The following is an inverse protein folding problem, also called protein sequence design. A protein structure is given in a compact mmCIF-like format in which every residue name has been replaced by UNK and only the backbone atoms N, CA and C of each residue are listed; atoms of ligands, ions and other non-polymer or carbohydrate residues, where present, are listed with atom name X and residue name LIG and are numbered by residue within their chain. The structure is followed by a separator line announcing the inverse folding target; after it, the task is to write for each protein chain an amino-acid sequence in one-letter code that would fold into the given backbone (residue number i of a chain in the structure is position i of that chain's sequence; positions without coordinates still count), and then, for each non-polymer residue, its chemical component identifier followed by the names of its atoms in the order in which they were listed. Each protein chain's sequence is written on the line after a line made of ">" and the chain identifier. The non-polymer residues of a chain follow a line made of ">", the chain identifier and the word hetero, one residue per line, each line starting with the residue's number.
data_IF_248001903022
#
_entry.id   IF_248001903022
#
_cell.length_a   1.000
_cell.length_b   1.000
_cell.length_c   1.000
_cell.angle_alpha   90.00
_cell.angle_beta   90.00
_cell.angle_gamma   90.00
#
_symmetry.space_group_name_H-M   'P 1'
#
loop_
_entity.id
_entity.type
_entity.pdbx_description
1 polymer ?
#
# COMPACT_ATOMS: atom_id res chain seq x y z
N UNK A 1 26.96 -67.57 10.38
CA UNK A 1 25.83 -67.17 10.27
C UNK A 1 25.98 -65.42 10.81
N UNK A 2 27.18 -65.27 11.47
CA UNK A 2 27.67 -64.22 12.31
C UNK A 2 27.42 -62.82 10.70
N UNK A 3 27.93 -63.24 9.52
CA UNK A 3 27.72 -62.02 8.70
C UNK A 3 26.59 -62.00 8.22
N UNK A 4 25.80 -62.66 8.35
CA UNK A 4 24.34 -62.42 7.55
C UNK A 4 23.76 -61.54 8.91
N UNK A 5 23.69 -61.44 9.66
CA UNK A 5 23.06 -60.52 10.93
C UNK A 5 23.85 -59.70 11.14
N UNK A 6 24.96 -59.06 10.70
CA UNK A 6 25.54 -58.17 10.17
C UNK A 6 25.11 -57.58 9.35
N UNK A 7 24.96 -58.14 8.31
CA UNK A 7 24.58 -57.56 6.87
C UNK A 7 22.79 -56.91 6.84
N UNK A 8 22.11 -57.63 7.81
CA UNK A 8 20.72 -57.49 7.54
C UNK A 8 20.68 -55.79 8.71
N UNK A 9 21.37 -56.36 9.39
CA UNK A 9 21.72 -54.78 10.53
C UNK A 9 21.99 -53.25 10.21
N UNK A 10 23.25 -53.65 9.46
CA UNK A 10 23.51 -52.63 8.39
C UNK A 10 22.46 -52.42 7.30
N UNK A 11 21.73 -53.14 6.39
CA UNK A 11 20.84 -53.34 5.59
C UNK A 11 19.68 -52.45 6.31
N UNK A 12 19.06 -52.52 7.24
CA UNK A 12 17.78 -52.15 8.31
C UNK A 12 18.17 -50.64 8.68
N UNK A 13 19.30 -50.63 9.00
CA UNK A 13 19.93 -49.90 9.69
C UNK A 13 20.13 -48.39 7.98
N UNK A 14 20.77 -48.50 7.97
CA UNK A 14 20.87 -47.86 6.20
C UNK A 14 19.54 -47.06 5.74
N UNK A 15 18.62 -48.41 5.58
CA UNK A 15 16.85 -47.78 4.73
C UNK A 15 16.33 -47.09 5.83
N UNK A 16 16.60 -46.92 7.43
CA UNK A 16 16.15 -46.18 9.08
C UNK A 16 16.56 -45.07 8.75
N UNK A 17 17.89 -45.43 8.50
CA UNK A 17 18.51 -43.61 8.60
C UNK A 17 18.51 -42.66 7.01
N UNK A 18 18.30 -43.20 5.81
CA UNK A 18 17.90 -42.52 4.83
C UNK A 18 16.43 -41.92 4.70
N UNK A 19 15.45 -42.52 5.17
CA UNK A 19 14.46 -42.65 5.34
C UNK A 19 13.63 -41.20 6.24
N UNK A 20 14.71 -41.20 7.75
CA UNK A 20 15.03 -40.00 8.57
C UNK A 20 15.41 -38.11 7.97
N UNK A 21 16.53 -38.88 7.01
CA UNK A 21 17.15 -37.81 6.13
C UNK A 21 16.08 -37.55 5.34
N UNK A 22 15.54 -38.12 4.53
CA UNK A 22 14.45 -37.35 3.45
C UNK A 22 13.20 -37.35 4.43
N UNK A 23 12.99 -37.64 5.36
CA UNK A 23 12.16 -36.62 6.54
C UNK A 23 12.20 -35.23 6.56
N UNK A 24 13.46 -34.73 7.36
CA UNK A 24 14.24 -34.23 7.55
C UNK A 24 14.16 -33.03 6.45
N UNK A 25 14.63 -33.31 5.23
CA UNK A 25 14.51 -32.71 3.86
C UNK A 25 13.34 -32.02 3.50
N UNK A 26 12.20 -33.07 3.54
CA UNK A 26 10.74 -32.78 3.20
C UNK A 26 10.54 -31.40 4.13
N UNK A 27 10.94 -31.79 5.37
CA UNK A 27 10.65 -30.54 6.64
C UNK A 27 11.06 -28.89 6.61
N UNK A 28 12.39 -29.70 5.92
CA UNK A 28 13.04 -27.96 5.11
C UNK A 28 12.21 -27.96 4.35
N UNK A 29 12.50 -28.38 3.35
CA UNK A 29 11.70 -27.91 1.81
C UNK A 29 10.25 -26.94 2.52
N UNK A 30 9.31 -27.68 3.25
CA UNK A 30 7.73 -27.28 3.81
C UNK A 30 8.54 -25.52 4.19
N UNK A 31 9.09 -25.76 5.49
CA UNK A 31 9.42 -24.33 5.98
C UNK A 31 10.02 -23.12 5.28
N UNK A 32 10.74 -23.44 4.19
CA UNK A 32 10.83 -22.67 3.12
C UNK A 32 10.30 -22.37 2.20
N UNK A 33 8.99 -23.07 2.00
CA UNK A 33 7.39 -22.65 1.14
C UNK A 33 7.30 -21.87 1.52
N UNK A 34 6.77 -21.79 2.92
CA UNK A 34 6.47 -21.04 4.36
C UNK A 34 7.01 -19.50 4.00
N UNK A 35 8.35 -19.55 4.56
CA UNK A 35 9.40 -18.56 4.85
C UNK A 35 8.80 -17.64 3.09
N UNK A 36 8.54 -18.20 2.36
CA UNK A 36 8.88 -17.41 1.01
C UNK A 36 7.57 -17.20 0.53
N UNK A 37 6.44 -17.33 0.87
CA UNK A 37 4.89 -17.75 1.14
C UNK A 37 4.96 -15.81 2.01
N UNK A 38 5.38 -16.03 3.19
CA UNK A 38 5.74 -14.86 4.05
C UNK A 38 6.16 -13.54 3.53
N UNK A 39 7.12 -13.91 3.15
CA UNK A 39 8.21 -12.87 2.53
C UNK A 39 7.26 -11.97 1.34
N UNK A 40 6.78 -13.27 0.49
CA UNK A 40 5.42 -12.61 -0.88
C UNK A 40 4.34 -11.77 0.20
N UNK A 41 4.02 -11.99 1.10
CA UNK A 41 2.84 -11.12 2.00
C UNK A 41 3.35 -9.76 2.68
N UNK A 42 5.01 -9.76 2.76
CA UNK A 42 5.36 -8.51 3.54
C UNK A 42 5.50 -7.58 2.15
N UNK A 43 5.69 -8.33 1.01
CA UNK A 43 6.28 -7.35 -0.15
C UNK A 43 4.59 -6.34 -0.71
N UNK A 44 3.64 -6.97 -0.30
CA UNK A 44 2.39 -6.76 -0.61
C UNK A 44 1.82 -5.70 -0.05
N UNK A 45 2.36 -6.05 1.30
CA UNK A 45 1.89 -4.82 2.62
C UNK A 45 2.84 -3.53 2.33
N UNK A 46 3.94 -3.76 1.76
CA UNK A 46 5.16 -2.76 0.85
C UNK A 46 4.26 -2.07 -0.21
N UNK A 47 3.97 -2.59 -1.14
CA UNK A 47 3.44 -2.18 -2.38
C UNK A 47 2.19 -1.58 -1.92
N UNK A 48 1.14 -1.49 -1.15
CA UNK A 48 0.03 -1.25 -0.59
C UNK A 48 0.55 0.48 0.22
N UNK A 49 1.57 0.17 0.91
CA UNK A 49 1.87 1.15 1.64
C UNK A 49 2.65 2.45 1.04
N UNK A 50 3.11 1.94 -0.36
CA UNK A 50 4.05 2.83 -1.64
C UNK A 50 2.90 3.28 -2.41
N UNK A 51 1.92 2.96 -2.64
CA UNK A 51 1.12 3.36 -3.41
C UNK A 51 0.00 4.40 -3.03
N UNK A 52 -0.25 3.91 -1.61
CA UNK A 52 -1.31 4.35 -0.79
C UNK A 52 -0.01 6.40 -0.65
N UNK A 53 1.41 5.92 0.14
CA UNK A 53 1.81 6.70 0.13
C UNK A 53 2.00 8.27 -1.15
N UNK A 54 2.72 7.33 -2.33
CA UNK A 54 2.13 8.24 -3.52
C UNK A 54 1.09 9.15 -3.85
N UNK A 55 0.09 8.62 -3.47
CA UNK A 55 -0.95 9.26 -3.73
C UNK A 55 -1.37 10.69 -3.02
N UNK A 56 -1.35 9.95 -1.47
CA UNK A 56 -1.15 11.75 -0.21
C UNK A 56 -0.10 12.12 -0.63
N UNK A 57 1.06 11.79 -0.92
CA UNK A 57 2.49 13.06 -1.16
C UNK A 57 1.76 13.98 -2.73
N UNK A 58 1.36 13.35 -3.78
CA UNK A 58 0.80 13.69 -4.89
C UNK A 58 -0.39 15.07 -4.18
N UNK A 59 -1.45 14.60 -3.54
CA UNK A 59 -2.44 15.61 -2.91
C UNK A 59 -1.56 16.99 -2.54
N UNK A 60 -0.80 16.59 -1.23
CA UNK A 60 0.00 17.33 -0.16
C UNK A 60 0.42 18.23 -1.35
N UNK A 61 1.45 18.01 -2.33
CA UNK A 61 1.72 19.08 -3.50
C UNK A 61 0.89 20.04 -4.01
N UNK A 62 -0.34 19.28 -4.30
CA UNK A 62 -1.37 19.57 -5.09
C UNK A 62 -2.13 21.16 -4.11
N UNK A 63 -2.49 20.65 -2.27
CA UNK A 63 -2.67 21.30 -1.31
C UNK A 63 -2.09 23.08 -1.78
N UNK A 64 -0.78 22.66 -1.32
CA UNK A 64 0.24 23.27 -1.13
C UNK A 64 0.26 25.00 -2.45
N UNK A 65 0.08 24.31 -3.51
CA UNK A 65 0.26 25.45 -4.63
C UNK A 65 -1.31 26.26 -4.50
N UNK A 66 -2.30 24.90 -4.50
CA UNK A 66 -3.69 25.91 -4.58
C UNK A 66 -4.12 26.62 -3.02
N UNK A 67 -3.26 26.50 -2.02
CA UNK A 67 -3.43 27.57 -0.94
C UNK A 67 -2.76 28.64 -1.29
N UNK A 68 -1.79 28.57 -1.88
CA UNK A 68 -0.66 29.97 -2.40
C UNK A 68 -1.25 30.70 -3.41
N UNK A 69 -2.24 29.98 -4.58
CA UNK A 69 -2.75 30.75 -5.06
C UNK A 69 -4.42 31.16 -4.67
N UNK A 70 -4.87 30.69 -3.53
CA UNK A 70 -5.99 30.97 -2.93
C UNK A 70 -5.84 32.41 -2.35
N UNK A 71 -4.66 32.39 -1.52
CA UNK A 71 -4.15 33.26 -0.79
C UNK A 71 -3.99 34.43 -1.07
N UNK A 72 -3.07 34.32 -3.12
CA UNK A 72 -3.00 35.78 -3.51
C UNK A 72 -4.48 35.95 -4.29
N UNK A 73 -5.27 35.22 -4.32
CA UNK A 73 -7.39 35.48 -5.10
C UNK A 73 -7.32 36.12 -4.07
N UNK A 74 -7.36 35.85 -2.73
CA UNK A 74 -8.12 36.59 -1.55
C UNK A 74 -7.66 38.13 -1.70
N UNK A 75 -6.17 38.21 -1.48
CA UNK A 75 -5.16 39.48 -1.27
C UNK A 75 -5.72 40.42 -2.35
N UNK A 76 -5.83 39.98 -3.52
CA UNK A 76 -6.38 40.61 -4.84
C UNK A 76 -7.60 40.88 -4.59
N UNK A 77 -8.59 40.28 -3.77
CA UNK A 77 -10.16 40.67 -3.39
C UNK A 77 -10.35 41.50 -2.66
N UNK A 78 -9.91 41.73 -1.28
CA UNK A 78 -9.76 42.79 -0.36
C UNK A 78 -8.89 44.10 -0.33
N UNK A 79 -7.77 43.63 -1.19
CA UNK A 79 -6.72 45.29 -1.45
C UNK A 79 -6.42 45.70 -2.76
N UNK A 80 -7.32 44.60 -3.75
CA UNK A 80 -6.71 44.71 -5.19
C UNK A 80 -7.42 46.32 -5.84
N UNK A 81 -6.59 47.15 -5.99
CA UNK A 81 -7.22 48.66 -6.93
C UNK A 81 -7.08 48.65 -8.01
N UNK A 82 -8.17 48.26 -8.98
CA UNK A 82 -7.75 49.19 -10.39
C UNK A 82 -7.26 50.17 -10.32
N UNK A 83 -6.18 50.79 -11.11
CA UNK A 83 -5.68 51.27 -11.77
C UNK A 83 -6.46 52.05 -12.91
N UNK A 84 -7.38 52.52 -13.44
CA UNK A 84 -8.04 52.89 -14.63
C UNK A 84 -7.65 54.62 -14.80
N UNK A 85 -6.48 54.31 -16.14
CA UNK A 85 -6.02 55.44 -16.31
C UNK A 85 -7.06 56.81 -16.59
N UNK A 86 -6.88 57.85 -15.69
CA UNK A 86 -8.30 59.00 -16.09
C UNK A 86 -8.30 59.81 -17.12
N UNK A 87 -7.18 58.93 -18.03
CA UNK A 87 -6.90 60.24 -19.49
C UNK A 87 -8.00 59.83 -20.74
N UNK A 88 -8.94 58.72 -20.88
CA UNK A 88 -9.73 58.68 -21.40
C UNK A 88 -11.13 59.40 -21.20
N UNK A 89 -11.45 60.70 -21.25
CA UNK A 89 -13.00 61.10 -20.81
C UNK A 89 -14.13 59.89 -21.28
N UNK A 90 -14.55 58.65 -20.70
CA UNK A 90 -15.59 58.01 -21.11
C UNK A 90 -16.11 57.28 -19.74
N UNK A 91 -17.61 58.63 -19.59
CA UNK A 91 -18.45 58.63 -18.28
C UNK A 91 -19.08 56.71 -17.93
N UNK A 92 -19.01 56.03 -18.79
CA UNK A 92 -19.81 54.70 -18.56
C UNK A 92 -19.17 53.71 -18.59
N UNK A 93 -17.79 53.05 -18.51
CA UNK A 93 -16.87 52.66 -18.37
C UNK A 93 -16.19 51.90 -17.62
N UNK A 94 -15.96 52.25 -16.48
CA UNK A 94 -15.36 52.11 -14.98
C UNK A 94 -15.41 50.72 -14.62
N UNK A 95 -17.39 50.84 -14.10
CA UNK A 95 -18.26 49.84 -13.51
C UNK A 95 -18.50 48.70 -14.07
N UNK A 96 -18.82 48.30 -15.48
CA UNK A 96 -18.90 46.73 -15.94
C UNK A 96 -17.70 46.01 -16.03
N UNK A 97 -16.33 46.94 -16.18
CA UNK A 97 -15.03 45.92 -16.22
C UNK A 97 -14.46 45.48 -14.73
N UNK A 98 -14.93 46.50 -13.76
CA UNK A 98 -15.15 46.39 -12.05
C UNK A 98 -15.99 45.13 -11.99
N UNK A 99 -17.29 44.72 -12.35
CA UNK A 99 -18.01 43.84 -12.43
C UNK A 99 -17.58 42.55 -12.55
N UNK A 100 -16.60 42.79 -14.07
CA UNK A 100 -16.47 41.59 -14.93
C UNK A 100 -14.62 40.97 -13.51
N UNK A 101 -13.86 41.90 -13.18
CA UNK A 101 -12.67 41.31 -12.62
C UNK A 101 -13.30 40.96 -11.41
N UNK A 102 -14.53 41.71 -10.37
CA UNK A 102 -14.80 40.48 -9.43
C UNK A 102 -15.55 39.45 -9.23
N UNK A 103 -16.28 39.38 -10.61
CA UNK A 103 -16.60 37.93 -11.16
C UNK A 103 -15.69 36.83 -11.58
N UNK A 104 -14.90 37.61 -11.90
CA UNK A 104 -13.84 36.47 -12.71
C UNK A 104 -12.70 35.76 -11.17
N UNK A 105 -12.31 36.86 -10.37
CA UNK A 105 -11.82 36.79 -8.93
C UNK A 105 -12.42 35.51 -8.04
N UNK A 106 -14.05 36.15 -7.86
CA UNK A 106 -14.66 34.91 -7.21
C UNK A 106 -15.13 33.61 -7.75
N UNK A 107 -14.89 33.93 -9.37
CA UNK A 107 -14.71 32.38 -10.00
C UNK A 107 -13.22 31.69 -9.38
N UNK A 108 -12.26 32.01 -9.68
CA UNK A 108 -10.88 31.69 -9.27
C UNK A 108 -11.10 31.50 -7.83
N UNK A 109 -11.35 31.89 -6.77
CA UNK A 109 -11.66 31.58 -5.76
C UNK A 109 -12.18 30.68 -5.10
N UNK A 110 -13.42 30.47 -5.78
CA UNK A 110 -14.48 29.21 -5.99
C UNK A 110 -13.38 27.88 -6.19
N UNK A 111 -13.12 28.31 -7.35
CA UNK A 111 -12.63 26.64 -8.10
C UNK A 111 -11.31 26.05 -7.21
N UNK A 112 -10.38 27.34 -6.59
CA UNK A 112 -9.16 26.91 -5.52
C UNK A 112 -9.74 26.50 -4.44
N UNK A 113 -10.73 26.90 -3.90
CA UNK A 113 -11.51 26.41 -2.83
C UNK A 113 -12.06 24.74 -2.85
N UNK A 114 -12.59 24.66 -4.13
CA UNK A 114 -12.84 23.20 -4.52
C UNK A 114 -11.85 22.32 -4.63
N UNK A 115 -10.89 22.62 -5.36
CA UNK A 115 -9.59 22.03 -5.68
C UNK A 115 -8.83 21.81 -4.21
N UNK A 116 -8.79 22.22 -3.20
CA UNK A 116 -8.49 22.31 -2.22
C UNK A 116 -9.11 21.50 -1.14
N UNK A 117 -10.35 21.64 -1.26
CA UNK A 117 -11.63 20.54 -0.44
C UNK A 117 -11.49 19.61 -1.22
N UNK A 118 -11.21 19.04 -2.43
CA UNK A 118 -10.93 17.97 -3.26
C UNK A 118 -9.43 16.87 -2.69
N UNK A 119 -8.76 17.50 -2.66
CA UNK A 119 -7.26 17.14 -2.26
C UNK A 119 -7.13 16.96 -0.84
N UNK A 120 -7.95 17.13 0.26
CA UNK A 120 -8.12 16.86 1.73
C UNK A 120 -8.73 15.75 1.86
N UNK A 121 -9.93 15.61 1.36
CA UNK A 121 -10.81 14.18 0.67
C UNK A 121 -10.83 13.18 0.37
N UNK A 122 -9.54 13.46 -0.94
CA UNK A 122 -8.74 12.45 -1.78
C UNK A 122 -7.55 12.18 -0.85
N UNK A 123 -6.82 12.62 -0.31
CA UNK A 123 -6.02 12.19 0.86
C UNK A 123 -6.46 11.66 2.30
N UNK A 124 -7.61 12.28 2.88
CA UNK A 124 -7.97 11.27 3.84
C UNK A 124 -9.14 9.81 3.30
N UNK A 125 -9.60 9.78 2.19
CA UNK A 125 -9.82 8.63 1.51
C UNK A 125 -8.66 7.64 1.27
N UNK A 126 -7.46 8.04 0.61
CA UNK A 126 -6.61 7.35 0.59
C UNK A 126 -5.89 6.45 1.88
N UNK A 127 -6.02 7.44 2.86
CA UNK A 127 -5.19 6.65 4.45
C UNK A 127 -6.57 5.72 5.07
N UNK A 128 -7.72 6.02 4.75
CA UNK A 128 -8.77 4.57 5.15
C UNK A 128 -9.01 4.03 4.20
N UNK A 129 -8.54 3.95 2.91
CA UNK A 129 -8.62 2.55 2.14
C UNK A 129 -7.13 1.90 2.22
N UNK A 130 -6.01 2.27 2.42
CA UNK A 130 -4.94 1.98 3.08
C UNK A 130 -4.99 1.05 3.80
N UNK A 131 -5.72 1.57 5.43
CA UNK A 131 -5.86 0.40 6.41
C UNK A 131 -6.55 -0.12 6.12
N UNK A 132 -8.05 0.00 5.20
CA UNK A 132 -8.38 -1.25 4.76
C UNK A 132 -8.22 -2.66 3.94
N UNK A 133 -7.24 -1.79 3.12
CA UNK A 133 -6.53 -3.17 2.45
C UNK A 133 -5.52 -3.77 3.56
N UNK A 134 -5.05 -3.24 4.12
CA UNK A 134 -4.05 -4.30 5.21
C UNK A 134 -5.06 -4.52 5.89
N UNK A 135 -5.93 -4.42 6.80
CA UNK A 135 -6.29 -4.92 7.22
C UNK A 135 -7.65 -6.28 6.91
N UNK A 136 -8.44 -6.03 5.55
CA UNK A 136 -9.22 -7.10 5.18
C UNK A 136 -8.54 -7.69 4.23
N UNK A 137 -7.23 -7.59 3.64
CA UNK A 137 -7.23 -8.08 2.16
C UNK A 137 -5.73 -8.87 2.37
N UNK A 138 -4.53 -8.04 2.57
CA UNK A 138 -3.30 -8.66 2.91
C UNK A 138 -3.40 -9.01 4.24
N UNK A 139 -4.42 -10.20 4.53
CA UNK A 139 -3.67 -11.02 6.06
C UNK A 139 -2.66 -12.40 5.61
N UNK A 140 -1.84 -12.52 6.92
CA UNK A 140 -0.86 -13.61 6.96
C UNK A 140 -1.27 -14.80 6.27
N UNK A 141 -0.66 -15.48 5.48
CA UNK A 141 -0.71 -16.88 5.13
C UNK A 141 -0.95 -18.19 6.57
N UNK A 142 -1.33 -17.94 7.55
CA UNK A 142 -1.70 -19.28 8.60
C UNK A 142 -1.59 -20.47 7.83
N UNK A 143 -0.53 -21.35 8.46
CA UNK A 143 -0.61 -22.91 7.73
C UNK A 143 -1.50 -23.66 8.33
N UNK A 144 -2.34 -24.01 7.80
CA UNK A 144 -3.51 -24.97 8.16
C UNK A 144 -3.29 -26.39 9.23
N UNK A 145 -3.89 -26.92 9.93
CA UNK A 145 -3.78 -27.74 10.74
C UNK A 145 -3.20 -29.03 9.77
N UNK A 146 -4.06 -29.26 9.02
CA UNK A 146 -3.57 -30.40 7.96
C UNK A 146 -2.73 -30.05 6.93
N UNK A 147 -1.71 -29.15 7.36
CA UNK A 147 -0.35 -28.78 6.51
C UNK A 147 0.07 -28.90 7.85
N UNK A 148 0.63 -28.93 8.69
CA UNK A 148 1.33 -29.13 9.43
C UNK A 148 1.44 -30.44 10.50
N UNK A 149 0.20 -31.07 10.28
CA UNK A 149 0.49 -32.75 10.17
C UNK A 149 0.73 -33.32 9.49
N UNK A 150 1.01 -33.06 7.82
CA UNK A 150 1.68 -33.68 7.21
C UNK A 150 2.95 -33.53 6.74
N UNK A 151 3.43 -32.38 7.68
CA UNK A 151 4.63 -31.55 7.42
C UNK A 151 5.80 -32.68 8.23
N UNK A 152 4.87 -33.26 9.53
CA UNK A 152 5.17 -34.23 11.18
C UNK A 152 5.05 -35.83 10.26
N UNK A 153 6.08 -36.05 9.99
CA UNK A 153 7.06 -37.40 9.80
C UNK A 153 6.94 -38.00 11.28
N UNK A 154 5.77 -39.23 11.88
CA UNK A 154 5.75 -40.11 12.70
C UNK A 154 7.05 -40.99 12.24
N UNK A 155 7.39 -41.40 13.51
CA UNK A 155 8.59 -42.67 13.34
C UNK A 155 7.79 -43.97 13.37
N UNK A 156 6.50 -43.58 14.01
CA UNK A 156 5.71 -44.95 13.85
C UNK A 156 5.14 -45.16 12.09
N UNK A 157 5.55 -44.18 11.14
CA UNK A 157 4.69 -44.40 9.75
C UNK A 157 5.96 -45.35 9.56
N UNK A 158 7.08 -45.28 10.03
CA UNK A 158 8.36 -46.25 9.27
C UNK A 158 8.04 -47.61 9.46
N UNK A 159 7.56 -47.87 11.22
CA UNK A 159 7.33 -48.81 11.64
C UNK A 159 5.71 -49.70 11.25
N UNK A 160 4.87 -48.90 10.41
CA UNK A 160 3.83 -49.81 9.96
C UNK A 160 3.74 -49.90 8.78
N UNK A 161 4.78 -49.79 7.66
CA UNK A 161 5.13 -50.31 6.70
C UNK A 161 3.96 -48.27 5.68
N UNK A 162 5.07 -47.97 4.43
CA UNK A 162 4.40 -46.85 3.75
C UNK A 162 3.23 -47.46 3.03
#
# INVERSE_FOLDING_TARGET
>A
MDGIFDAAKELFGYNREGFFFDSELRLKREYQEQDMRVKQFELYREDVRDLTKLTTGKMDNYLLVALLLLGCCFDLLVHGVLHVDRSSDQIDKPTRLVFLYVISLAEAFTYLFLSAWFAITASVAAHSFSVRLLTQFVRLPVPDRAKLDAARAYAAEFETGG
#
